data_IF_277691688908
#
_entry.id   IF_277691688908
#
_cell.length_a   1.000
_cell.length_b   1.000
_cell.length_c   1.000
_cell.angle_alpha   90.00
_cell.angle_beta   90.00
_cell.angle_gamma   90.00
#
_symmetry.space_group_name_H-M   'P 1'
#
loop_
_entity.id
_entity.type
_entity.pdbx_description
1 polymer ?
#
# COMPACT_ATOMS: atom_id res chain seq x y z
N UNK A 1 -33.93 38.00 -41.94
CA UNK A 1 -34.38 37.22 -40.37
C UNK A 1 -33.55 36.22 -39.65
N UNK A 2 -32.46 36.63 -39.83
CA UNK A 2 -31.50 35.59 -39.31
C UNK A 2 -30.43 36.21 -37.92
N UNK A 3 -30.71 37.23 -37.43
CA UNK A 3 -30.19 37.91 -36.15
C UNK A 3 -30.54 37.25 -35.10
N UNK A 4 -31.93 36.91 -34.83
CA UNK A 4 -32.27 36.05 -33.41
C UNK A 4 -31.84 34.90 -33.09
N UNK A 5 -31.26 33.62 -34.30
CA UNK A 5 -31.05 32.65 -34.23
C UNK A 5 -29.52 32.85 -33.98
N UNK A 6 -28.39 33.67 -34.29
CA UNK A 6 -26.96 33.88 -33.99
C UNK A 6 -27.19 34.37 -33.07
N UNK A 7 -28.09 35.29 -31.98
CA UNK A 7 -28.05 35.96 -30.91
C UNK A 7 -28.46 34.31 -29.76
N UNK A 8 -29.00 33.60 -30.12
CA UNK A 8 -29.56 32.41 -29.60
C UNK A 8 -28.34 31.69 -29.24
N UNK A 9 -27.59 31.39 -30.34
CA UNK A 9 -26.55 30.37 -30.16
C UNK A 9 -25.29 30.94 -29.60
N UNK A 10 -25.42 32.30 -29.71
CA UNK A 10 -23.94 32.91 -28.78
C UNK A 10 -24.10 32.67 -27.58
N UNK A 11 -25.60 33.10 -26.76
CA UNK A 11 -26.04 33.26 -25.43
C UNK A 11 -25.74 31.69 -25.16
N UNK A 12 -26.19 30.59 -25.66
CA UNK A 12 -25.85 29.27 -25.24
C UNK A 12 -24.41 29.07 -25.06
N UNK A 13 -23.95 29.60 -26.12
CA UNK A 13 -21.73 29.42 -25.99
C UNK A 13 -21.20 29.75 -24.82
N UNK A 14 -21.97 31.21 -24.82
CA UNK A 14 -21.45 31.75 -23.49
C UNK A 14 -22.10 31.38 -22.30
N UNK A 15 -23.10 30.42 -21.97
CA UNK A 15 -23.42 29.87 -20.58
C UNK A 15 -22.44 28.69 -20.48
N UNK A 16 -23.04 27.67 -21.34
CA UNK A 16 -21.70 26.98 -21.12
C UNK A 16 -20.43 26.88 -20.91
N UNK A 17 -20.00 28.13 -21.75
CA UNK A 17 -18.20 28.37 -21.42
C UNK A 17 -18.64 28.64 -19.78
N UNK A 18 -19.62 29.88 -19.37
CA UNK A 18 -19.59 30.20 -18.31
C UNK A 18 -19.51 28.65 -16.96
N UNK A 19 -20.68 27.89 -17.23
CA UNK A 19 -20.81 26.72 -16.72
C UNK A 19 -19.59 25.78 -16.51
N UNK A 20 -18.92 25.91 -17.62
CA UNK A 20 -17.30 25.45 -18.09
C UNK A 20 -16.27 25.93 -16.83
N UNK A 21 -16.16 27.15 -17.39
CA UNK A 21 -15.38 28.39 -16.38
C UNK A 21 -15.44 27.98 -14.65
N UNK A 22 -17.32 28.07 -14.27
CA UNK A 22 -17.45 27.92 -13.30
C UNK A 22 -16.82 26.50 -12.72
N UNK A 23 -17.06 25.37 -12.92
CA UNK A 23 -16.48 24.06 -13.13
C UNK A 23 -15.04 23.62 -12.79
N UNK A 24 -14.43 24.55 -13.81
CA UNK A 24 -13.12 24.25 -13.54
C UNK A 24 -12.72 25.38 -12.42
N UNK A 25 -13.24 26.49 -11.73
CA UNK A 25 -12.65 27.39 -10.65
C UNK A 25 -13.59 26.03 -9.70
N UNK A 26 -14.14 25.31 -9.37
CA UNK A 26 -14.91 24.72 -8.30
C UNK A 26 -13.68 23.40 -8.25
N UNK A 27 -13.46 23.10 -9.31
CA UNK A 27 -12.26 21.69 -9.50
C UNK A 27 -10.93 22.30 -9.16
N UNK A 28 -10.39 23.76 -9.01
CA UNK A 28 -9.14 24.02 -8.70
C UNK A 28 -9.22 24.84 -7.59
N UNK A 29 -9.17 23.41 -6.47
CA UNK A 29 -8.67 23.57 -5.34
C UNK A 29 -6.74 23.19 -4.95
N UNK A 30 -6.98 22.79 -5.80
CA UNK A 30 -5.34 22.36 -5.85
C UNK A 30 -4.62 22.60 -6.97
N UNK A 31 -3.56 22.93 -7.19
CA UNK A 31 -2.85 23.55 -8.09
C UNK A 31 -1.85 22.36 -8.79
N UNK A 32 -2.40 21.53 -10.02
CA UNK A 32 -2.22 21.20 -10.41
C UNK A 32 -2.56 21.21 -12.36
N UNK A 33 -1.46 20.48 -13.46
CA UNK A 33 -1.83 20.55 -14.89
C UNK A 33 -2.89 20.62 -15.21
N UNK A 34 -2.84 20.70 -16.17
CA UNK A 34 -4.24 20.93 -17.10
C UNK A 34 -4.70 19.28 -17.04
N UNK A 35 -6.40 19.12 -16.73
CA UNK A 35 -6.80 17.85 -16.55
C UNK A 35 -7.47 17.35 -18.24
N UNK A 36 -7.17 16.27 -19.45
CA UNK A 36 -7.96 16.00 -20.09
C UNK A 36 -9.19 15.80 -19.45
N UNK A 37 -10.78 16.06 -20.94
CA UNK A 37 -11.92 14.88 -20.14
C UNK A 37 -11.72 13.67 -20.17
N UNK A 38 -12.09 13.03 -19.49
CA UNK A 38 -12.28 11.13 -19.27
C UNK A 38 -10.77 11.07 -18.34
N UNK A 39 -9.74 11.24 -19.29
CA UNK A 39 -8.33 10.81 -19.15
C UNK A 39 -7.56 11.50 -17.85
N UNK A 40 -8.54 12.77 -17.49
CA UNK A 40 -6.93 12.96 -16.47
C UNK A 40 -5.88 13.91 -17.03
N UNK A 41 -5.04 13.36 -15.87
CA UNK A 41 -3.67 14.42 -16.44
C UNK A 41 -2.80 12.09 -17.09
N UNK A 42 -3.58 11.74 -17.11
CA UNK A 42 -3.16 10.29 -17.46
C UNK A 42 -1.88 10.31 -18.11
N UNK A 43 -2.05 10.77 -19.60
CA UNK A 43 -1.08 11.46 -20.38
C UNK A 43 0.45 12.07 -19.99
N UNK A 44 0.25 12.45 -18.91
CA UNK A 44 1.46 13.80 -18.09
C UNK A 44 2.24 12.61 -17.49
N UNK A 45 1.75 11.08 -17.50
CA UNK A 45 2.67 10.01 -16.36
C UNK A 45 2.80 9.42 -17.64
N UNK A 46 3.90 9.78 -18.22
CA UNK A 46 5.08 9.51 -19.23
C UNK A 46 4.83 8.23 -19.44
N UNK A 47 5.89 7.26 -19.84
CA UNK A 47 5.65 5.82 -20.94
C UNK A 47 4.86 4.84 -20.36
N UNK A 48 3.75 5.01 -19.18
CA UNK A 48 2.93 3.26 -18.79
C UNK A 48 1.94 4.30 -18.22
N UNK A 49 0.61 4.79 -19.28
CA UNK A 49 -0.76 5.26 -18.80
C UNK A 49 -1.44 4.55 -18.29
N UNK A 50 -1.24 2.85 -18.29
CA UNK A 50 -2.27 1.91 -19.14
C UNK A 50 -2.88 2.05 -17.23
N UNK A 51 -2.26 1.83 -16.61
CA UNK A 51 -2.65 1.78 -14.84
C UNK A 51 -3.50 3.19 -14.72
N UNK A 52 -4.79 3.53 -15.24
CA UNK A 52 -5.03 4.35 -14.67
C UNK A 52 -6.01 4.73 -13.27
N UNK A 53 -5.44 5.86 -12.85
CA UNK A 53 -5.93 6.49 -11.85
C UNK A 53 -7.05 7.57 -12.35
N UNK A 54 -8.68 6.94 -12.67
CA UNK A 54 -9.57 7.63 -13.31
C UNK A 54 -10.20 8.52 -12.53
N UNK A 55 -9.78 8.73 -10.78
CA UNK A 55 -10.07 9.57 -9.48
C UNK A 55 -9.07 10.71 -9.66
N UNK A 56 -9.54 11.97 -8.61
CA UNK A 56 -8.78 12.93 -8.32
C UNK A 56 -7.68 12.10 -7.42
N UNK A 57 -6.53 12.55 -7.55
CA UNK A 57 -5.07 12.06 -7.04
C UNK A 57 -4.42 13.35 -6.43
N UNK A 58 -4.19 13.47 -4.96
CA UNK A 58 -3.46 14.15 -4.19
C UNK A 58 -2.24 13.79 -3.92
N UNK A 59 -1.27 14.50 -4.33
CA UNK A 59 0.26 13.88 -4.03
C UNK A 59 0.92 14.81 -2.93
N UNK A 60 1.23 14.30 -2.01
CA UNK A 60 1.45 14.78 -0.75
C UNK A 60 3.25 15.15 -1.12
N UNK A 61 3.72 15.93 -1.37
CA UNK A 61 5.49 16.21 -0.88
C UNK A 61 5.81 16.96 0.05
N UNK A 62 7.07 16.94 0.32
CA UNK A 62 7.76 18.02 1.83
C UNK A 62 7.06 17.18 2.94
N UNK A 63 8.07 17.35 4.31
CA UNK A 63 8.18 16.56 5.33
C UNK A 63 6.68 17.82 6.12
N UNK A 64 6.69 18.57 5.93
CA UNK A 64 5.48 19.46 6.54
C UNK A 64 4.12 19.03 6.11
N UNK A 65 3.85 18.93 4.74
CA UNK A 65 2.50 18.33 4.09
C UNK A 65 2.10 17.25 4.19
N UNK A 66 3.08 16.21 4.38
CA UNK A 66 3.20 14.56 4.74
C UNK A 66 2.79 14.36 6.59
N UNK A 67 3.57 15.28 7.57
CA UNK A 67 2.96 15.32 8.77
C UNK A 67 1.52 16.50 9.11
N UNK A 68 1.38 17.56 8.42
CA UNK A 68 0.25 17.57 8.37
C UNK A 68 -0.89 16.82 7.80
N UNK A 69 -0.74 15.93 7.28
CA UNK A 69 -1.69 14.98 6.19
C UNK A 69 -1.91 13.97 7.64
N UNK A 70 -0.77 13.50 7.65
CA UNK A 70 -0.91 11.74 8.53
C UNK A 70 -0.75 11.90 9.64
N UNK A 71 -0.53 13.20 10.59
CA UNK A 71 -0.02 12.82 12.07
C UNK A 71 -1.28 14.59 12.46
N UNK A 72 -1.81 15.42 12.20
CA UNK A 72 -2.59 16.65 12.46
C UNK A 72 -3.89 15.97 11.81
N UNK A 73 -4.43 15.91 10.71
CA UNK A 73 -5.51 15.15 10.47
C UNK A 73 -5.68 13.97 9.88
N UNK A 74 -4.72 12.98 10.94
CA UNK A 74 -4.64 11.66 10.47
C UNK A 74 -5.83 10.73 10.21
N UNK A 75 -6.81 11.39 11.11
CA UNK A 75 -8.55 10.60 10.50
C UNK A 75 -9.08 10.76 9.39
N UNK A 76 -8.74 12.00 8.97
CA UNK A 76 -9.36 12.29 7.60
C UNK A 76 -8.53 11.98 6.55
N UNK A 77 -7.41 11.20 6.22
CA UNK A 77 -6.30 10.80 5.45
C UNK A 77 -6.06 9.13 5.73
N UNK A 78 -6.97 9.11 6.74
CA UNK A 78 -7.18 7.37 7.43
C UNK A 78 -7.55 6.28 5.98
N UNK A 79 -8.51 7.02 5.49
CA UNK A 79 -9.40 5.95 4.21
C UNK A 79 -8.16 5.09 3.60
N UNK A 80 -8.72 4.34 2.58
CA UNK A 80 -7.83 3.47 1.79
C UNK A 80 -8.84 3.92 0.60
N UNK A 81 -7.87 3.65 -0.47
CA UNK A 81 -9.21 3.86 -2.04
C UNK A 81 -9.53 1.99 -2.18
N UNK A 82 -10.26 2.14 -2.83
CA UNK A 82 -10.97 1.02 -3.24
C UNK A 82 -10.64 0.64 -4.37
N UNK A 83 -9.51 -0.22 -4.37
CA UNK A 83 -8.92 -0.81 -5.67
C UNK A 83 -9.39 -2.52 -5.68
N UNK A 84 -9.67 -2.57 -6.73
CA UNK A 84 -9.89 -3.79 -7.21
C UNK A 84 -8.83 -4.96 -6.93
N UNK A 85 -7.49 -5.02 -7.47
CA UNK A 85 -6.92 -5.60 -6.48
C UNK A 85 -6.93 -5.76 -4.81
N UNK A 86 -7.12 -4.82 -3.92
CA UNK A 86 -7.15 -4.94 -2.77
C UNK A 86 -8.32 -6.02 -2.38
N UNK A 87 -9.02 -6.07 -3.60
CA UNK A 87 -10.77 -6.88 -2.94
C UNK A 87 -10.08 -8.37 -3.81
N UNK A 88 -8.85 -8.87 -4.50
CA UNK A 88 -8.41 -9.84 -4.72
C UNK A 88 -7.95 -10.44 -3.46
N UNK A 89 -7.04 -9.76 -2.65
CA UNK A 89 -6.66 -10.03 -1.54
C UNK A 89 -7.59 -10.11 -0.25
N UNK A 90 -7.77 -11.25 -0.02
CA UNK A 90 -8.28 -11.76 1.51
C UNK A 90 -10.10 -11.22 1.29
N UNK A 91 -10.29 -10.88 -0.43
CA UNK A 91 -12.15 -10.03 -0.04
C UNK A 91 -12.18 -8.75 0.31
N UNK A 92 -11.03 -8.43 0.60
CA UNK A 92 -10.83 -7.05 0.79
C UNK A 92 -11.22 -6.44 2.39
N UNK A 93 -10.64 -8.09 3.37
CA UNK A 93 -11.08 -8.19 4.63
C UNK A 93 -9.77 -7.66 5.40
N UNK A 94 -8.65 -8.05 4.42
CA UNK A 94 -7.38 -7.37 4.90
C UNK A 94 -7.28 -6.09 6.03
N UNK A 95 -6.54 -6.75 7.53
CA UNK A 95 -6.05 -5.23 7.79
C UNK A 95 -5.61 -4.30 6.88
N UNK A 96 -4.72 -4.43 6.26
CA UNK A 96 -4.17 -3.30 5.51
C UNK A 96 -5.16 -2.57 4.39
N UNK A 97 -5.97 -2.99 3.99
CA UNK A 97 -6.79 -2.79 2.61
C UNK A 97 -8.30 -2.16 3.18
N UNK A 98 -8.94 -2.88 4.47
CA UNK A 98 -10.14 -2.67 5.13
C UNK A 98 -10.12 -1.17 5.38
N UNK A 99 -11.18 -0.52 5.03
CA UNK A 99 -11.33 0.47 5.80
C UNK A 99 -11.70 1.32 7.11
N UNK A 100 -11.19 2.57 7.55
CA UNK A 100 -10.88 2.46 8.98
C UNK A 100 -12.42 2.61 9.64
N UNK A 101 -12.80 2.02 10.77
CA UNK A 101 -13.55 1.62 11.12
C UNK A 101 -13.44 0.75 12.58
N UNK A 102 -14.81 0.54 13.51
CA UNK A 102 -14.39 -0.17 14.80
C UNK A 102 -13.48 -1.57 14.72
N UNK A 103 -13.84 -2.35 13.54
CA UNK A 103 -13.45 -3.70 13.15
C UNK A 103 -11.64 -3.51 13.01
N UNK A 104 -11.52 -2.64 11.99
CA UNK A 104 -10.04 -2.28 11.78
C UNK A 104 -9.07 -2.19 12.80
N UNK A 105 -10.09 -0.90 13.99
CA UNK A 105 -9.59 -0.75 15.15
C UNK A 105 -9.21 -1.77 16.17
N UNK A 106 -9.84 -2.41 16.15
CA UNK A 106 -10.01 -3.84 17.15
C UNK A 106 -8.89 -4.84 16.46
N UNK A 107 -9.00 -5.38 15.22
CA UNK A 107 -7.63 -6.07 14.99
C UNK A 107 -6.40 -5.67 14.87
N UNK A 108 -6.36 -4.29 14.55
CA UNK A 108 -5.04 -3.45 15.10
C UNK A 108 -4.97 -3.44 16.33
N UNK A 109 -5.69 -3.16 17.31
CA UNK A 109 -5.01 -3.37 18.55
C UNK A 109 -4.33 -4.56 19.02
N UNK A 110 -5.36 -5.71 18.50
CA UNK A 110 -5.46 -7.62 18.99
C UNK A 110 -3.71 -7.17 18.12
N UNK A 111 -3.61 -7.11 17.01
CA UNK A 111 -2.16 -7.59 16.08
C UNK A 111 -1.15 -6.42 17.11
N UNK A 112 -1.28 -5.57 17.46
CA UNK A 112 -0.16 -4.55 18.13
C UNK A 112 -0.05 -4.93 19.71
N UNK A 113 -1.33 -5.55 20.40
CA UNK A 113 -0.65 -6.09 21.86
C UNK A 113 -0.13 -7.69 21.99
N UNK A 114 -0.18 -8.49 20.51
CA UNK A 114 0.40 -9.53 20.13
C UNK A 114 1.48 -9.20 20.54
N UNK A 115 2.02 -8.61 19.22
CA UNK A 115 3.70 -8.32 18.33
C UNK A 115 4.25 -7.39 20.25
N UNK A 116 3.19 -6.52 20.69
CA UNK A 116 4.14 -5.84 22.11
C UNK A 116 3.95 -6.99 23.19
N UNK A 117 3.67 -8.07 23.23
CA UNK A 117 3.34 -8.83 23.95
C UNK A 117 4.92 -9.96 24.02
N UNK A 118 5.56 -10.25 22.53
CA UNK A 118 6.74 -10.92 22.28
C UNK A 118 7.96 -9.96 22.33
N UNK A 119 7.57 -8.00 21.92
CA UNK A 119 8.91 -7.83 21.61
C UNK A 119 9.31 -6.70 22.95
N UNK A 120 8.53 -6.70 23.91
CA UNK A 120 8.55 -5.51 24.85
C UNK A 120 8.22 -6.22 26.75
N UNK A 121 6.83 -6.59 26.41
CA UNK A 121 6.12 -6.42 27.19
C UNK A 121 6.21 -7.54 28.57
N UNK A 122 6.96 -8.98 28.24
CA UNK A 122 7.09 -10.02 28.89
C UNK A 122 8.66 -10.48 28.12
N UNK A 123 9.39 -10.75 29.41
CA UNK A 123 10.67 -11.10 29.60
C UNK A 123 11.24 -12.90 29.31
N UNK A 124 9.90 -13.41 29.14
CA UNK A 124 10.08 -14.92 29.01
C UNK A 124 10.19 -14.95 27.29
N UNK A 125 8.71 -14.77 27.28
CA UNK A 125 8.67 -14.59 25.57
C UNK A 125 9.35 -14.12 24.23
N UNK A 126 9.80 -12.37 24.81
CA UNK A 126 10.70 -12.09 24.33
C UNK A 126 12.43 -12.78 24.18
N UNK A 127 12.28 -13.23 25.12
CA UNK A 127 13.80 -14.27 25.32
C UNK A 127 13.50 -15.23 23.83
N UNK A 128 12.51 -16.13 24.04
CA UNK A 128 12.37 -16.98 23.31
C UNK A 128 12.06 -16.59 21.94
N UNK A 129 11.17 -15.64 21.80
CA UNK A 129 11.70 -14.60 20.25
C UNK A 129 12.82 -14.46 20.27
N UNK A 130 13.52 -13.62 21.12
CA UNK A 130 15.16 -13.30 20.39
C UNK A 130 16.09 -14.57 20.12
N UNK A 131 15.86 -16.24 20.48
CA UNK A 131 16.51 -17.15 20.49
C UNK A 131 15.67 -17.81 19.51
N UNK A 132 15.11 -17.90 18.56
CA UNK A 132 14.62 -17.89 17.38
C UNK A 132 15.09 -17.29 16.59
N UNK A 133 14.97 -15.48 16.58
CA UNK A 133 15.42 -14.67 15.75
C UNK A 133 17.10 -15.41 15.61
N UNK A 134 17.68 -15.70 16.55
CA UNK A 134 19.14 -16.34 16.87
C UNK A 134 19.42 -17.39 15.91
N UNK A 135 18.57 -18.03 16.11
CA UNK A 135 18.52 -19.51 15.21
C UNK A 135 18.39 -19.81 14.16
N UNK A 136 17.29 -18.87 13.45
CA UNK A 136 17.18 -18.09 12.13
C UNK A 136 18.41 -17.52 11.93
N UNK A 137 18.84 -16.69 12.24
CA UNK A 137 20.08 -16.01 11.93
C UNK A 137 21.62 -16.97 11.56
N UNK A 138 21.60 -18.01 12.65
CA UNK A 138 22.81 -19.11 12.22
C UNK A 138 22.41 -19.94 11.30
N UNK A 139 21.20 -20.51 10.80
CA UNK A 139 20.94 -21.13 9.74
C UNK A 139 20.89 -20.41 8.56
N UNK A 140 21.00 -19.40 8.27
CA UNK A 140 20.77 -18.85 6.86
C UNK A 140 22.57 -18.07 7.08
N UNK A 141 23.58 -18.14 8.11
CA UNK A 141 24.86 -18.03 7.81
C UNK A 141 25.54 -19.87 7.46
N UNK A 142 24.85 -20.42 7.82
CA UNK A 142 25.03 -21.90 7.25
C UNK A 142 24.76 -22.70 5.88
N UNK A 143 23.69 -21.64 5.92
CA UNK A 143 23.44 -21.92 4.04
C UNK A 143 24.07 -21.31 3.17
N UNK A 144 24.54 -19.68 3.29
CA UNK A 144 25.11 -18.93 2.60
C UNK A 144 26.69 -19.66 2.63
N UNK A 145 27.29 -20.03 4.09
CA UNK A 145 28.56 -21.35 3.71
C UNK A 145 28.50 -22.43 2.98
N UNK A 146 27.19 -22.78 3.06
CA UNK A 146 26.87 -23.91 2.22
C UNK A 146 27.20 -23.62 0.30
N UNK A 147 26.28 -22.04 -0.13
CA UNK A 147 26.30 -21.70 -1.62
C UNK A 147 27.77 -21.38 -1.49
N UNK A 148 28.63 -20.98 -0.70
CA UNK A 148 29.60 -20.49 -0.81
C UNK A 148 30.77 -21.50 -0.83
N UNK A 149 30.64 -22.44 -0.98
CA UNK A 149 31.80 -24.12 -1.20
C UNK A 149 32.31 -24.16 -2.21
N UNK A 150 31.66 -23.53 -3.61
CA UNK A 150 31.24 -24.19 -4.64
C UNK A 150 32.24 -23.14 -5.32
N UNK A 151 32.54 -21.71 -4.40
CA UNK A 151 32.75 -20.50 -5.36
C UNK A 151 31.95 -19.64 -6.07
N UNK A 152 30.85 -20.39 -6.18
CA UNK A 152 29.90 -19.26 -7.37
C UNK A 152 29.58 -18.23 -6.45
N UNK A 153 28.67 -17.50 -7.32
CA UNK A 153 27.94 -16.29 -6.70
C UNK A 153 26.37 -16.78 -7.17
N UNK A 154 25.47 -16.63 -5.59
CA UNK A 154 24.27 -17.14 -5.32
C UNK A 154 23.53 -15.60 -5.07
N UNK A 155 22.25 -15.70 -5.46
CA UNK A 155 21.01 -14.70 -5.04
C UNK A 155 21.20 -15.10 -3.48
N UNK A 156 20.92 -14.01 -2.52
CA UNK A 156 20.50 -14.45 -0.99
C UNK A 156 19.02 -13.82 -1.27
N UNK A 157 18.36 -13.47 -2.03
CA UNK A 157 17.24 -12.81 -1.77
C UNK A 157 15.98 -14.05 -1.42
N UNK A 158 16.08 -15.17 -2.09
CA UNK A 158 15.32 -15.98 -1.67
C UNK A 158 15.43 -16.78 -0.16
N UNK A 159 16.84 -16.74 0.24
CA UNK A 159 17.59 -17.24 1.67
C UNK A 159 16.58 -16.47 2.43
N UNK A 160 16.58 -15.01 2.06
CA UNK A 160 16.02 -14.05 3.33
C UNK A 160 14.91 -14.12 3.50
N UNK A 161 13.90 -14.41 2.36
CA UNK A 161 12.32 -14.21 2.22
C UNK A 161 12.13 -15.33 3.25
N UNK A 162 12.48 -16.36 2.70
CA UNK A 162 12.59 -17.85 3.75
C UNK A 162 12.79 -17.60 5.05
N UNK A 163 14.15 -17.32 5.69
CA UNK A 163 14.24 -16.84 6.76
C UNK A 163 13.25 -15.88 7.80
N UNK A 164 12.52 -14.97 7.16
CA UNK A 164 11.64 -13.49 7.22
C UNK A 164 10.26 -14.42 7.50
N UNK A 165 9.99 -15.47 6.59
CA UNK A 165 9.01 -15.85 6.47
C UNK A 165 8.42 -17.18 8.09
N UNK A 166 9.60 -17.69 8.46
CA UNK A 166 10.26 -18.70 9.51
C UNK A 166 9.96 -17.52 10.47
N UNK A 167 10.76 -16.60 11.04
CA UNK A 167 10.39 -15.38 11.87
C UNK A 167 9.15 -15.46 12.07
N UNK A 168 8.50 -14.90 11.00
CA UNK A 168 7.02 -14.22 10.99
C UNK A 168 5.32 -15.69 11.67
N UNK A 169 6.00 -17.17 10.99
CA UNK A 169 5.39 -18.13 11.41
C UNK A 169 5.68 -18.49 12.87
N UNK A 170 6.83 -18.22 13.63
CA UNK A 170 6.82 -18.52 15.02
C UNK A 170 5.94 -17.49 15.58
N UNK A 171 5.99 -15.81 15.06
CA UNK A 171 5.31 -15.18 15.89
C UNK A 171 4.23 -15.52 15.83
N UNK A 172 3.51 -15.52 14.56
CA UNK A 172 2.10 -15.61 14.59
C UNK A 172 1.28 -16.99 14.69
N UNK A 173 2.17 -17.98 14.70
CA UNK A 173 1.44 -19.51 15.11
C UNK A 173 2.18 -20.37 16.17
N UNK A 174 3.38 -19.63 16.70
CA UNK A 174 4.11 -20.57 17.66
C UNK A 174 4.62 -21.63 16.91
N UNK A 175 5.03 -22.20 16.04
CA UNK A 175 5.11 -23.00 15.57
C UNK A 175 6.58 -23.00 14.57
N UNK A 176 7.68 -23.62 14.55
CA UNK A 176 8.98 -23.73 13.12
C UNK A 176 8.17 -24.64 11.82
N UNK A 177 8.08 -23.99 10.85
CA UNK A 177 7.65 -24.86 9.83
C UNK A 177 9.18 -25.29 8.95
N UNK A 178 9.73 -26.31 9.05
CA UNK A 178 11.06 -26.78 8.55
C UNK A 178 11.12 -26.29 7.16
N UNK A 179 12.21 -25.96 6.56
CA UNK A 179 12.91 -25.81 5.34
C UNK A 179 12.46 -27.14 4.00
N UNK A 180 11.87 -27.75 4.85
CA UNK A 180 11.26 -29.05 3.40
C UNK A 180 10.05 -29.04 3.51
N UNK A 181 9.22 -28.34 4.18
CA UNK A 181 7.62 -28.35 4.44
C UNK A 181 6.81 -27.68 2.69
N UNK A 182 6.40 -28.76 2.14
CA UNK A 182 5.98 -28.19 0.66
C UNK A 182 5.17 -27.31 0.75
N UNK A 183 4.10 -27.11 2.01
CA UNK A 183 3.05 -26.29 1.75
C UNK A 183 4.52 -24.73 2.18
N UNK A 184 5.24 -24.73 2.39
CA UNK A 184 5.79 -23.24 2.71
C UNK A 184 6.70 -22.56 1.20
N UNK A 185 7.31 -23.74 0.98
CA UNK A 185 7.66 -23.77 -0.40
C UNK A 185 6.79 -23.02 -1.42
N UNK A 186 5.66 -23.13 -1.49
CA UNK A 186 4.77 -22.39 -2.45
C UNK A 186 4.08 -21.03 -2.06
N UNK A 187 4.37 -20.89 -0.63
CA UNK A 187 4.12 -19.40 0.19
C UNK A 187 4.62 -18.23 -0.31
N UNK A 188 6.10 -18.17 -0.62
CA UNK A 188 6.62 -17.23 -1.43
C UNK A 188 6.18 -16.82 -3.18
N UNK A 189 5.61 -17.92 -3.48
CA UNK A 189 4.42 -17.74 -4.96
C UNK A 189 3.67 -17.24 -4.86
N UNK A 190 3.02 -17.27 -3.74
CA UNK A 190 1.59 -16.64 -3.42
C UNK A 190 1.08 -14.69 -2.99
N UNK A 191 2.52 -14.16 -2.97
CA UNK A 191 2.91 -12.93 -2.70
C UNK A 191 2.76 -12.44 -3.61
#
# INVERSE_FOLDING_TARGET
SSFPLIASFVSSFCLEACLWVRNLRLKRRLRGPFAWPVVGNAMQLGQMPHITFASDIVVLNGDRAIREALIQHSTEFAGRPNFVSFQMISGGRSLTFTNYGKQWKAHRKIAQSSLRAFSSANSQTKKAFEQHITAEAMELVQVFLRHSTDGRYFDPAHEFTVAAANIMCALCFGKRYGHDDLEFRNFPQCL
#
